data_IF_346440209126
#
_entry.id   IF_346440209126
#
_cell.length_a   1.000
_cell.length_b   1.000
_cell.length_c   1.000
_cell.angle_alpha   90.00
_cell.angle_beta   90.00
_cell.angle_gamma   90.00
#
_symmetry.space_group_name_H-M   'P 1'
#
loop_
_entity.id
_entity.type
_entity.pdbx_description
1 polymer ?
#
# COMPACT_ATOMS: atom_id res chain seq x y z
N UNK A 1 -15.86 25.37 -3.03
CA UNK A 1 -14.74 24.67 -3.85
C UNK A 1 -14.47 23.71 -2.27
N UNK A 2 -14.44 22.57 -2.65
CA UNK A 2 -14.00 21.40 -1.67
C UNK A 2 -12.40 21.48 -1.21
N UNK A 3 -12.42 21.08 -0.16
CA UNK A 3 -10.57 21.38 0.34
C UNK A 3 -9.82 20.33 -0.40
N UNK A 4 -8.61 21.22 -1.49
CA UNK A 4 -8.31 19.77 -1.48
C UNK A 4 -6.92 18.99 -0.45
N UNK A 5 -8.13 17.68 -0.47
CA UNK A 5 -7.02 16.56 0.66
C UNK A 5 -5.66 16.69 0.04
N UNK A 6 -5.00 17.15 0.90
CA UNK A 6 -3.47 16.95 1.15
C UNK A 6 -3.25 15.48 1.41
N UNK A 7 -2.17 15.40 0.60
CA UNK A 7 -1.73 13.54 0.75
C UNK A 7 -1.72 12.96 2.30
N UNK A 8 -1.46 13.96 3.56
CA UNK A 8 -1.31 13.51 4.65
C UNK A 8 -2.75 13.11 4.69
N UNK A 9 -3.81 13.81 4.73
CA UNK A 9 -5.03 12.94 5.20
C UNK A 9 -5.68 11.34 4.44
N UNK A 10 -5.29 10.68 3.20
CA UNK A 10 -5.34 9.71 2.23
C UNK A 10 -4.51 8.47 3.26
N UNK A 11 -3.52 8.94 3.89
CA UNK A 11 -2.31 7.79 4.36
C UNK A 11 -2.70 7.93 5.91
N UNK A 12 -3.16 8.77 6.51
CA UNK A 12 -4.01 8.62 7.94
C UNK A 12 -4.63 8.15 8.64
N UNK A 13 -5.23 7.08 7.99
CA UNK A 13 -6.52 6.12 7.78
C UNK A 13 -5.54 4.24 7.97
N UNK A 14 -4.48 4.25 7.40
CA UNK A 14 -4.15 3.26 7.05
C UNK A 14 -2.87 2.40 8.66
N UNK A 15 -3.46 1.83 8.67
CA UNK A 15 -2.45 0.92 10.24
C UNK A 15 -1.04 0.68 10.22
N UNK A 16 0.08 1.15 11.10
CA UNK A 16 1.49 1.55 11.01
C UNK A 16 1.96 0.35 10.73
N UNK A 17 1.37 -0.59 10.78
CA UNK A 17 1.46 -2.37 11.12
C UNK A 17 1.45 -2.86 8.84
N UNK A 18 0.84 -2.10 8.57
CA UNK A 18 0.74 -2.28 6.75
C UNK A 18 1.18 -1.06 6.25
N UNK A 19 1.86 -0.41 7.03
CA UNK A 19 3.07 0.73 6.07
C UNK A 19 4.43 -0.43 5.33
N UNK A 20 5.03 0.04 3.92
CA UNK A 20 6.34 -0.46 4.20
C UNK A 20 7.27 -0.55 4.58
N UNK A 21 7.95 -1.31 5.04
CA UNK A 21 9.11 -1.20 5.76
C UNK A 21 10.19 -0.36 5.27
N UNK A 22 10.01 -0.31 3.85
CA UNK A 22 11.25 -0.14 2.84
C UNK A 22 11.32 1.53 2.62
N UNK A 23 10.06 1.49 2.40
CA UNK A 23 9.69 3.28 2.64
C UNK A 23 9.24 3.95 3.78
N UNK A 24 9.37 3.11 5.13
CA UNK A 24 8.87 4.29 6.29
C UNK A 24 7.98 4.50 5.88
N UNK A 25 6.65 4.47 5.64
CA UNK A 25 5.44 4.66 5.56
C UNK A 25 4.61 3.92 4.63
N UNK A 26 3.63 4.21 3.89
CA UNK A 26 2.29 3.79 3.49
C UNK A 26 2.68 3.51 1.82
N UNK A 27 2.50 1.87 1.19
CA UNK A 27 3.07 1.80 0.23
C UNK A 27 2.49 2.99 -1.29
N UNK A 28 3.31 3.46 -1.87
CA UNK A 28 3.05 4.48 -3.05
C UNK A 28 2.71 3.72 -4.42
N UNK A 29 3.69 2.68 -4.60
CA UNK A 29 3.00 2.08 -5.67
C UNK A 29 2.87 0.37 -5.80
N UNK A 30 1.83 0.22 -6.90
CA UNK A 30 1.69 -1.41 -6.66
C UNK A 30 2.96 -2.40 -7.18
N UNK A 31 3.40 -3.92 -6.66
CA UNK A 31 4.88 -3.84 -6.79
C UNK A 31 4.58 -4.93 -7.89
N UNK A 32 3.60 -5.24 -8.48
CA UNK A 32 3.11 -5.50 -10.26
C UNK A 32 3.44 -4.96 -11.09
N UNK A 33 2.47 -3.28 -11.27
CA UNK A 33 2.46 -2.82 -12.36
C UNK A 33 3.07 -1.33 -11.83
N UNK A 34 3.86 -0.88 -10.82
CA UNK A 34 4.31 0.47 -10.55
C UNK A 34 3.68 1.42 -11.01
N UNK A 35 2.53 1.60 -11.21
CA UNK A 35 1.32 2.25 -11.11
C UNK A 35 1.51 2.92 -9.94
N UNK A 36 0.91 4.56 -9.40
CA UNK A 36 0.72 4.98 -8.28
C UNK A 36 -0.76 4.50 -7.10
N UNK A 37 -0.92 3.92 -6.26
CA UNK A 37 -1.74 3.40 -5.21
C UNK A 37 -3.01 4.23 -4.98
N UNK A 38 -2.01 5.72 -4.88
CA UNK A 38 -3.06 7.20 -4.69
C UNK A 38 -4.09 7.17 -5.52
N UNK A 39 -3.90 6.49 -7.11
CA UNK A 39 -4.80 7.21 -7.31
C UNK A 39 -5.76 5.72 -8.12
N UNK A 40 -5.38 4.45 -7.44
CA UNK A 40 -6.03 3.32 -7.85
C UNK A 40 -7.14 3.16 -6.91
N UNK A 41 -7.32 3.48 -5.53
CA UNK A 41 -8.48 2.92 -4.69
C UNK A 41 -8.15 2.25 -3.80
N UNK A 42 -8.34 1.10 -4.38
CA UNK A 42 -8.57 0.04 -3.08
C UNK A 42 -6.82 -0.97 -3.47
N UNK A 43 -6.62 -1.62 -2.26
CA UNK A 43 -5.37 -2.41 -2.88
C UNK A 43 -4.99 -3.19 -1.67
N UNK A 44 -4.16 -4.13 -1.81
CA UNK A 44 -4.13 -5.23 -0.96
C UNK A 44 -2.72 -5.12 0.06
N UNK A 45 -2.55 -5.38 0.98
CA UNK A 45 -1.04 -5.36 1.63
C UNK A 45 -0.96 -6.79 2.02
N UNK A 46 0.13 -7.20 1.60
CA UNK A 46 0.61 -8.90 2.16
C UNK A 46 1.93 -8.46 2.68
N UNK A 47 2.40 -9.10 4.13
CA UNK A 47 3.42 -9.13 4.88
C UNK A 47 3.62 -10.72 5.50
N UNK A 48 4.90 -10.94 5.48
CA UNK A 48 5.50 -12.37 5.93
C UNK A 48 6.52 -11.98 6.80
N UNK A 49 6.35 -12.54 8.35
CA UNK A 49 7.59 -12.53 9.04
C UNK A 49 7.98 -13.27 9.87
N UNK A 50 9.28 -13.21 10.10
CA UNK A 50 9.96 -14.21 10.98
C UNK A 50 10.73 -13.62 12.11
N UNK A 51 10.65 -14.03 13.29
CA UNK A 51 10.96 -13.28 14.60
C UNK A 51 10.70 -12.28 14.48
N UNK A 52 9.54 -11.65 14.10
CA UNK A 52 8.88 -10.35 14.00
C UNK A 52 9.67 -9.57 13.08
N UNK A 53 10.56 -9.73 12.13
CA UNK A 53 10.87 -9.03 10.88
C UNK A 53 10.19 -9.36 9.65
N UNK A 54 10.30 -8.35 9.29
CA UNK A 54 9.24 -8.49 7.61
C UNK A 54 10.28 -9.01 6.98
N UNK A 55 10.21 -10.20 6.43
CA UNK A 55 11.14 -10.71 5.15
C UNK A 55 10.64 -10.48 4.01
N UNK A 56 9.68 -9.99 3.97
CA UNK A 56 8.49 -10.01 2.57
C UNK A 56 7.56 -9.18 2.26
N UNK A 57 7.20 -8.38 1.78
CA UNK A 57 5.99 -7.41 1.60
C UNK A 57 5.40 -7.13 0.26
N UNK A 58 4.16 -7.13 -0.19
CA UNK A 58 3.63 -6.49 -1.25
C UNK A 58 2.44 -5.91 -1.17
N UNK A 59 2.64 -4.47 -1.70
CA UNK A 59 1.06 -3.83 -2.13
C UNK A 59 0.59 -4.41 -3.63
N UNK A 60 -0.34 -4.80 -3.87
CA UNK A 60 -1.19 -5.11 -5.12
C UNK A 60 -2.41 -4.23 -5.13
N UNK A 61 -2.45 -3.28 -6.03
CA UNK A 61 -3.53 -2.59 -6.42
C UNK A 61 -4.77 -4.04 -6.99
N UNK A 62 -6.15 -3.49 -6.55
CA UNK A 62 -7.06 -4.67 -6.81
C UNK A 62 -7.24 -5.24 -8.63
N UNK A 63 -6.82 -4.20 -9.55
CA UNK A 63 -6.63 -4.74 -10.89
C UNK A 63 -5.79 -6.07 -10.84
N UNK A 64 -4.95 -6.01 -10.68
CA UNK A 64 -3.53 -6.90 -10.54
C UNK A 64 -3.72 -7.98 -9.81
N UNK A 65 -4.67 -7.75 -8.38
CA UNK A 65 -5.37 -8.74 -7.39
C UNK A 65 -5.71 -9.73 -7.85
N UNK A 66 -7.11 -9.30 -9.14
CA UNK A 66 -8.03 -10.07 -10.07
C UNK A 66 -7.57 -11.29 -10.86
N UNK A 67 -6.27 -10.77 -11.48
CA UNK A 67 -5.53 -11.60 -12.74
C UNK A 67 -4.65 -12.78 -11.94
N UNK A 68 -4.63 -12.47 -10.84
CA UNK A 68 -3.98 -14.00 -9.91
C UNK A 68 -4.84 -14.50 -9.41
N UNK A 69 -5.95 -14.45 -9.35
CA UNK A 69 -7.53 -15.40 -8.67
C UNK A 69 -7.86 -16.44 -9.70
#
# INVERSE_FOLDING_TARGET
>A
MLPEETNEDRDAGIPEELHSFAEEGPFRKCTICDKELEHLGLYEVQKVYRDKEVIFETAICQACGEDLS
#
